data_IF_769864489846
#
_entry.id   IF_769864489846
#
_cell.length_a   1.000
_cell.length_b   1.000
_cell.length_c   1.000
_cell.angle_alpha   90.00
_cell.angle_beta   90.00
_cell.angle_gamma   90.00
#
_symmetry.space_group_name_H-M   'P 1'
#
loop_
_entity.id
_entity.type
_entity.pdbx_description
1 polymer ?
#
# COMPACT_ATOMS: atom_id res chain seq x y z
N UNK A 1 -0.10 23.39 -14.81
CA UNK A 1 1.09 22.79 -14.43
C UNK A 1 0.40 21.36 -13.65
N UNK A 2 0.87 20.05 -14.76
CA UNK A 2 0.03 19.07 -14.17
C UNK A 2 0.87 18.31 -13.43
N UNK A 3 0.38 18.34 -11.51
CA UNK A 3 1.42 17.37 -10.73
C UNK A 3 1.25 15.90 -11.50
N UNK A 4 2.93 15.53 -11.30
CA UNK A 4 2.88 14.27 -12.06
C UNK A 4 2.16 13.00 -11.02
N UNK A 5 1.35 12.42 -11.18
CA UNK A 5 0.94 11.16 -10.24
C UNK A 5 1.11 9.92 -10.70
N UNK A 6 1.10 9.08 -9.46
CA UNK A 6 1.84 7.86 -9.72
C UNK A 6 0.82 6.94 -10.64
N UNK A 7 2.03 6.64 -11.40
CA UNK A 7 1.37 5.40 -12.52
C UNK A 7 -0.31 4.24 -12.49
N UNK A 8 0.37 4.05 -10.36
CA UNK A 8 -0.71 2.71 -10.05
C UNK A 8 -2.01 2.98 -10.37
N UNK A 9 -2.93 2.24 -10.55
CA UNK A 9 -4.33 2.67 -10.62
C UNK A 9 -4.69 2.88 -9.44
N UNK A 10 -5.68 3.91 -9.60
CA UNK A 10 -6.28 4.89 -8.21
C UNK A 10 -5.81 5.25 -6.84
N UNK A 11 -3.76 5.55 -7.42
CA UNK A 11 -3.39 6.38 -6.40
C UNK A 11 -3.13 7.62 -7.02
N UNK A 12 -3.58 8.21 -6.14
CA UNK A 12 -3.80 10.06 -6.52
C UNK A 12 -2.58 10.89 -5.72
N UNK A 13 -1.56 9.65 -5.28
CA UNK A 13 -0.66 10.60 -4.59
C UNK A 13 0.51 10.49 -5.85
N UNK A 14 1.17 11.88 -5.16
CA UNK A 14 2.12 12.52 -6.11
C UNK A 14 3.27 11.78 -6.25
N UNK A 15 4.07 11.74 -7.03
CA UNK A 15 5.11 10.96 -7.75
C UNK A 15 6.36 10.53 -6.83
N UNK A 16 7.18 9.70 -6.44
CA UNK A 16 8.50 9.82 -5.93
C UNK A 16 9.95 9.48 -6.63
N UNK A 17 9.11 8.56 -7.52
CA UNK A 17 10.14 7.78 -8.14
C UNK A 17 9.88 7.19 -9.74
N UNK A 18 11.06 7.76 -10.27
CA UNK A 18 10.91 7.32 -12.20
C UNK A 18 11.49 5.92 -12.04
N UNK A 19 10.30 4.91 -13.40
CA UNK A 19 11.25 3.78 -14.06
C UNK A 19 10.91 3.75 -15.45
N UNK A 20 12.12 4.16 -16.14
CA UNK A 20 11.08 3.81 -17.64
C UNK A 20 10.97 2.73 -18.26
N UNK A 21 10.68 1.44 -17.48
CA UNK A 21 9.50 0.22 -17.65
C UNK A 21 8.69 0.25 -17.11
N UNK A 22 8.42 1.06 -15.87
CA UNK A 22 6.88 0.42 -15.51
C UNK A 22 6.45 2.08 -14.75
N UNK A 23 6.90 3.39 -15.13
CA UNK A 23 6.07 4.94 -15.60
C UNK A 23 6.50 4.93 -13.78
N UNK A 24 5.99 5.92 -13.29
CA UNK A 24 5.99 6.74 -12.06
C UNK A 24 5.54 5.85 -10.71
N UNK A 25 6.22 5.99 -9.54
CA UNK A 25 5.39 5.14 -8.59
C UNK A 25 5.79 6.40 -7.13
N UNK A 26 4.59 6.24 -6.76
CA UNK A 26 4.49 7.20 -5.25
C UNK A 26 5.58 6.49 -4.13
N UNK A 27 5.65 7.17 -3.22
CA UNK A 27 7.05 6.28 -1.78
C UNK A 27 5.91 5.45 -1.18
N UNK A 28 4.47 5.26 -0.92
CA UNK A 28 3.70 4.30 -0.34
C UNK A 28 3.41 3.18 -1.26
N UNK A 29 3.64 3.24 -2.74
CA UNK A 29 3.05 2.49 -3.28
C UNK A 29 4.90 1.79 -3.50
N UNK A 30 5.75 2.25 -3.23
CA UNK A 30 6.82 1.57 -3.43
C UNK A 30 7.29 0.88 -2.14
N UNK A 31 6.89 1.53 -0.90
CA UNK A 31 7.04 0.16 0.30
C UNK A 31 6.00 -0.47 0.08
N UNK A 32 4.75 -0.43 -0.13
CA UNK A 32 4.23 -1.64 -0.26
C UNK A 32 4.72 -2.89 -1.38
N UNK A 33 5.64 -2.37 -2.82
CA UNK A 33 5.96 -3.53 -3.50
C UNK A 33 7.07 -3.59 -3.00
N UNK A 34 7.95 -3.36 -1.98
CA UNK A 34 9.22 -3.84 -1.25
C UNK A 34 8.68 -4.81 -0.40
N UNK A 35 7.73 -4.68 0.46
CA UNK A 35 6.74 -5.28 1.45
C UNK A 35 6.34 -6.68 0.86
N UNK A 36 6.38 -6.53 0.10
CA UNK A 36 5.68 -7.78 -1.21
C UNK A 36 6.87 -9.06 -1.52
N UNK A 37 7.65 -8.00 -1.44
CA UNK A 37 9.40 -8.39 -1.79
C UNK A 37 10.00 -8.98 -3.23
N UNK A 38 10.80 -9.67 -3.24
CA UNK A 38 11.26 -9.62 -4.42
C UNK A 38 11.07 -10.37 -5.67
N UNK A 39 9.94 -11.12 -5.41
CA UNK A 39 9.66 -12.23 -5.90
C UNK A 39 8.15 -11.55 -6.59
N UNK A 40 7.73 -10.12 -6.12
CA UNK A 40 6.87 -9.74 -7.12
C UNK A 40 6.98 -9.40 -8.21
N UNK A 41 5.55 -9.63 -9.23
CA UNK A 41 6.06 -9.10 -9.97
C UNK A 41 5.35 -7.42 -10.35
N UNK A 42 6.21 -6.74 -10.68
CA UNK A 42 5.79 -5.05 -10.30
C UNK A 42 5.35 -4.85 -11.39
N UNK A 43 5.59 -5.53 -12.43
CA UNK A 43 3.81 -5.03 -13.61
C UNK A 43 2.31 -5.22 -12.76
N UNK A 44 2.37 -6.17 -12.54
CA UNK A 44 0.79 -6.92 -12.06
C UNK A 44 0.72 -6.05 -11.10
N UNK A 45 1.67 -5.34 -10.04
CA UNK A 45 1.04 -4.29 -9.03
C UNK A 45 1.50 -3.45 -9.21
N UNK A 46 1.73 -2.73 -10.47
CA UNK A 46 1.53 -1.07 -10.48
C UNK A 46 -0.07 -1.43 -11.46
N UNK A 47 -0.71 -2.42 -12.15
CA UNK A 47 -1.73 -2.65 -13.23
C UNK A 47 -2.91 -2.99 -11.53
N UNK A 48 -2.47 -3.11 -10.44
CA UNK A 48 -3.37 -3.83 -9.50
C UNK A 48 -4.21 -2.10 -9.10
N UNK A 49 -5.45 -2.34 -8.70
CA UNK A 49 -5.95 -0.74 -7.89
C UNK A 49 -5.67 -0.82 -6.48
N UNK A 50 -5.27 0.15 -6.68
CA UNK A 50 -4.34 0.85 -4.64
C UNK A 50 -5.75 0.54 -4.12
N UNK A 51 -5.90 -0.53 -3.22
CA UNK A 51 -7.14 -0.38 -2.43
C UNK A 51 -7.03 0.60 -1.44
N UNK A 52 -7.53 1.57 -1.15
CA UNK A 52 -7.11 2.49 -0.05
C UNK A 52 -7.77 1.78 0.86
N UNK A 53 -6.38 1.34 2.17
CA UNK A 53 -7.44 0.66 3.14
C UNK A 53 -7.98 2.29 3.94
N UNK A 54 -9.41 1.72 3.51
CA UNK A 54 -9.73 2.54 4.38
C UNK A 54 -9.66 3.01 5.73
N UNK A 55 -9.00 4.35 6.26
CA UNK A 55 -8.68 3.93 7.84
C UNK A 55 -9.70 3.59 8.70
N UNK A 56 -11.09 3.41 8.30
CA UNK A 56 -12.24 3.45 8.64
C UNK A 56 -11.80 1.62 9.38
N UNK A 57 -12.10 0.89 7.91
CA UNK A 57 -11.98 -0.54 7.71
C UNK A 57 -10.64 -0.96 8.80
N UNK A 58 -9.69 -0.28 8.84
CA UNK A 58 -8.55 -1.29 9.49
C UNK A 58 -8.72 -0.82 10.93
N UNK A 59 -9.08 0.43 11.65
CA UNK A 59 -9.93 0.75 12.85
C UNK A 59 -10.81 -0.54 13.42
N UNK A 60 -11.87 -0.75 12.34
CA UNK A 60 -12.82 -1.57 12.79
C UNK A 60 -12.06 -2.99 13.06
N UNK A 61 -11.18 -2.99 12.38
CA UNK A 61 -10.12 -4.55 12.66
C UNK A 61 -9.68 -4.46 14.37
N UNK A 62 -8.84 -3.47 13.80
CA UNK A 62 -7.96 -2.98 15.23
C UNK A 62 -9.08 -3.24 16.78
N UNK A 63 -10.22 -2.82 16.79
CA UNK A 63 -11.18 -2.38 17.93
C UNK A 63 -11.48 -3.82 18.00
N UNK A 64 -11.55 -4.69 16.88
CA UNK A 64 -11.83 -5.78 16.81
C UNK A 64 -11.13 -6.81 17.45
N UNK A 65 -10.30 -6.89 17.20
CA UNK A 65 -8.68 -7.60 17.42
C UNK A 65 -8.27 -7.43 18.71
N UNK A 66 -8.16 -5.96 19.86
CA UNK A 66 -8.18 -5.71 21.04
C UNK A 66 -8.75 -6.50 21.92
N UNK A 67 -10.26 -6.14 21.48
CA UNK A 67 -11.26 -7.27 21.91
C UNK A 67 -11.42 -8.87 22.37
N UNK A 68 -10.85 -9.40 21.48
CA UNK A 68 -10.40 -10.73 21.19
C UNK A 68 -8.85 -11.57 22.10
N UNK A 69 -8.06 -10.33 22.07
CA UNK A 69 -6.76 -10.83 22.61
C UNK A 69 -6.66 -9.86 24.31
N UNK A 70 -7.30 -10.10 25.48
CA UNK A 70 -7.40 -10.17 26.69
C UNK A 70 -6.79 -11.23 26.98
N UNK A 71 -5.63 -11.07 27.17
CA UNK A 71 -4.96 -12.17 28.15
C UNK A 71 -4.40 -13.63 27.95
N UNK A 72 -3.10 -13.74 26.89
CA UNK A 72 -1.96 -14.58 27.62
C UNK A 72 -0.95 -14.00 27.83
N UNK A 73 -0.88 -13.25 28.48
CA UNK A 73 0.40 -13.19 29.10
C UNK A 73 0.74 -13.87 30.32
N UNK A 74 1.07 -14.91 30.06
CA UNK A 74 1.67 -15.75 31.08
C UNK A 74 3.21 -15.66 31.57
N UNK A 75 3.21 -14.74 32.50
CA UNK A 75 4.10 -14.42 33.27
C UNK A 75 5.16 -15.69 34.05
#
# INVERSE_FOLDING_TARGET
MSLLACDRKGCENIMDRYSSKYGYICHECFEELVQLGPTTDIKSFMDSVKIETDDKLKRQAEDRFDAEFEITFNF
#
